data_IF_949580738856
#
_entry.id   IF_949580738856
#
_cell.length_a   1.000
_cell.length_b   1.000
_cell.length_c   1.000
_cell.angle_alpha   90.00
_cell.angle_beta   90.00
_cell.angle_gamma   90.00
#
_symmetry.space_group_name_H-M   'P 1'
#
loop_
_entity.id
_entity.type
_entity.pdbx_description
1 polymer ?
#
# COMPACT_ATOMS: atom_id res chain seq x y z
N UNK A 1 -34.82 -58.20 45.90
CA UNK A 1 -33.63 -57.88 46.30
C UNK A 1 -33.15 -57.27 45.29
N UNK A 2 -33.26 -56.15 44.49
CA UNK A 2 -32.80 -55.48 43.34
C UNK A 2 -31.28 -54.59 43.27
N UNK A 3 -30.29 -55.36 43.03
CA UNK A 3 -28.79 -54.72 42.64
C UNK A 3 -29.14 -54.01 41.21
N UNK A 4 -29.44 -52.75 41.21
CA UNK A 4 -29.46 -52.06 40.17
C UNK A 4 -28.16 -51.54 39.78
N UNK A 5 -27.33 -51.71 38.35
CA UNK A 5 -26.02 -51.89 37.67
C UNK A 5 -26.50 -50.22 37.66
N UNK A 6 -25.68 -49.01 37.96
CA UNK A 6 -26.37 -47.65 37.69
C UNK A 6 -24.83 -47.47 36.44
N UNK A 7 -25.16 -47.46 35.66
CA UNK A 7 -24.49 -47.22 34.18
C UNK A 7 -24.50 -45.41 33.83
N UNK A 8 -23.35 -45.24 34.76
CA UNK A 8 -23.60 -43.55 34.53
C UNK A 8 -23.36 -42.86 33.21
N UNK A 9 -24.33 -42.84 32.42
CA UNK A 9 -24.29 -42.07 31.18
C UNK A 9 -23.42 -41.11 31.61
N UNK A 10 -21.99 -40.57 31.38
CA UNK A 10 -21.52 -39.55 30.89
C UNK A 10 -20.74 -39.25 29.30
N UNK A 11 -21.02 -39.41 28.57
CA UNK A 11 -21.02 -38.62 26.90
C UNK A 11 -19.80 -38.11 27.52
N UNK A 12 -18.55 -38.53 27.49
CA UNK A 12 -17.56 -37.79 27.36
C UNK A 12 -16.98 -37.89 25.82
N UNK A 13 -17.72 -36.77 25.42
CA UNK A 13 -17.81 -35.76 23.67
C UNK A 13 -16.55 -34.99 23.86
N UNK A 14 -15.42 -35.35 24.43
CA UNK A 14 -14.13 -34.51 24.70
C UNK A 14 -13.37 -34.94 23.55
N UNK A 15 -13.25 -35.78 23.17
CA UNK A 15 -12.13 -36.89 21.88
C UNK A 15 -12.59 -35.83 20.45
N UNK A 16 -13.68 -35.27 20.28
CA UNK A 16 -14.19 -35.16 18.68
C UNK A 16 -14.30 -33.71 18.85
N UNK A 17 -13.76 -32.95 19.70
CA UNK A 17 -13.20 -31.10 19.64
C UNK A 17 -11.63 -31.30 19.42
N UNK A 18 -11.12 -32.63 18.46
CA UNK A 18 -10.02 -32.43 17.36
C UNK A 18 -10.40 -31.27 16.30
N UNK A 19 -9.25 -30.47 15.92
CA UNK A 19 -10.00 -30.19 14.53
C UNK A 19 -10.46 -28.60 13.86
N UNK A 20 -10.94 -27.73 14.67
CA UNK A 20 -11.77 -26.60 14.27
C UNK A 20 -10.92 -25.67 14.26
N UNK A 21 -9.77 -25.54 15.42
CA UNK A 21 -8.66 -24.09 15.25
C UNK A 21 -7.46 -24.60 14.35
N UNK A 22 -7.80 -25.15 12.97
CA UNK A 22 -6.71 -24.84 11.75
C UNK A 22 -7.50 -23.78 11.95
N UNK A 23 -6.73 -22.54 12.74
CA UNK A 23 -6.94 -21.36 11.97
C UNK A 23 -6.34 -21.09 10.45
N UNK A 24 -6.99 -21.10 9.52
CA UNK A 24 -6.28 -20.64 8.75
C UNK A 24 -6.42 -19.05 8.88
N UNK A 25 -5.20 -19.01 9.87
CA UNK A 25 -4.09 -17.89 9.24
C UNK A 25 -3.45 -17.98 7.67
N UNK A 26 -4.46 -18.16 6.96
CA UNK A 26 -3.99 -17.94 5.80
C UNK A 26 -2.70 -16.52 5.92
N UNK A 27 -1.39 -16.96 5.80
CA UNK A 27 -0.39 -16.06 6.32
C UNK A 27 -0.64 -15.36 5.12
N UNK A 28 -0.64 -14.33 5.39
CA UNK A 28 -0.73 -13.23 4.57
C UNK A 28 0.38 -12.90 3.74
N UNK A 29 1.01 -13.67 2.95
CA UNK A 29 2.40 -13.17 1.92
C UNK A 29 2.77 -12.29 2.22
N UNK A 30 3.57 -11.69 2.49
CA UNK A 30 3.91 -10.49 3.06
C UNK A 30 4.65 -9.94 1.19
N UNK A 31 3.72 -9.46 0.65
CA UNK A 31 3.71 -9.35 -0.83
C UNK A 31 3.98 -7.85 -0.74
N UNK A 32 5.27 -7.39 -0.72
CA UNK A 32 5.69 -6.27 -0.61
C UNK A 32 5.03 -5.67 -0.87
N UNK A 33 4.46 -4.81 0.52
CA UNK A 33 2.92 -2.96 0.05
C UNK A 33 3.56 -1.98 -0.58
N UNK A 34 4.59 -1.89 -0.88
CA UNK A 34 4.97 -0.77 -1.96
C UNK A 34 5.27 -1.21 -3.51
N UNK A 35 4.71 -0.71 -4.31
CA UNK A 35 4.99 -1.07 -5.93
C UNK A 35 6.12 0.60 -5.93
N UNK A 36 7.17 -0.02 -6.84
CA UNK A 36 7.53 0.69 -7.98
C UNK A 36 7.25 1.25 -9.05
N UNK A 37 7.53 2.38 -9.52
CA UNK A 37 7.64 3.28 -10.35
C UNK A 37 7.87 4.50 -10.56
N UNK A 38 7.75 4.97 -12.25
CA UNK A 38 8.76 5.88 -12.11
C UNK A 38 7.33 7.58 -12.59
N UNK A 39 8.49 8.36 -11.95
CA UNK A 39 7.50 9.51 -11.84
C UNK A 39 8.22 10.68 -12.69
N UNK A 40 6.86 11.53 -13.50
CA UNK A 40 7.58 12.81 -14.11
C UNK A 40 7.17 13.87 -13.56
N UNK A 41 8.26 15.02 -13.01
CA UNK A 41 8.65 16.21 -12.64
C UNK A 41 7.80 17.42 -13.48
N UNK A 42 6.72 17.96 -13.18
CA UNK A 42 5.44 18.82 -14.44
C UNK A 42 5.77 20.04 -13.86
N UNK A 43 5.93 21.18 -13.86
CA UNK A 43 5.29 22.29 -13.70
C UNK A 43 4.17 22.18 -13.70
N UNK A 44 3.43 23.41 -12.72
CA UNK A 44 2.24 23.67 -11.92
C UNK A 44 1.66 25.20 -11.73
N UNK A 45 0.65 25.43 -11.45
CA UNK A 45 0.06 26.51 -11.13
C UNK A 45 0.74 26.39 -9.14
N UNK A 46 1.68 27.64 -8.99
CA UNK A 46 2.05 27.20 -7.48
C UNK A 46 3.40 26.43 -7.55
N UNK A 47 4.14 25.94 -8.47
CA UNK A 47 5.10 25.21 -7.95
C UNK A 47 5.00 23.91 -9.26
N UNK A 48 5.89 22.53 -8.51
CA UNK A 48 5.82 21.01 -9.29
C UNK A 48 5.01 20.07 -8.93
N UNK A 49 4.81 19.46 -9.26
CA UNK A 49 3.57 17.73 -9.76
C UNK A 49 4.90 16.88 -10.19
N UNK A 50 4.53 16.17 -9.40
CA UNK A 50 4.77 14.61 -9.56
C UNK A 50 3.61 13.95 -10.20
N UNK A 51 3.89 12.98 -11.24
CA UNK A 51 2.73 12.75 -12.22
C UNK A 51 3.50 10.60 -12.26
N UNK A 52 2.49 10.08 -11.83
CA UNK A 52 2.93 9.08 -11.89
C UNK A 52 2.07 7.66 -11.72
N UNK A 53 1.66 6.41 -12.63
CA UNK A 53 1.15 5.87 -13.05
C UNK A 53 0.93 4.75 -11.62
N UNK A 54 -0.12 4.24 -11.25
CA UNK A 54 -0.27 3.45 -10.27
C UNK A 54 -0.79 2.02 -10.44
N UNK A 55 -0.57 1.31 -11.23
CA UNK A 55 -0.92 -0.16 -11.51
C UNK A 55 -1.48 -1.20 -10.92
N UNK A 56 -0.61 -1.36 -9.40
CA UNK A 56 -0.79 -2.12 -8.50
C UNK A 56 -1.58 -1.82 -7.01
N UNK A 57 -1.80 -0.72 -7.65
CA UNK A 57 -2.80 0.19 -6.34
C UNK A 57 -4.12 -0.80 -6.41
N UNK A 58 -4.18 -1.26 -4.87
CA UNK A 58 -5.62 -1.82 -4.60
C UNK A 58 -6.44 -0.79 -3.66
N UNK A 59 -6.29 0.78 -4.17
CA UNK A 59 -6.75 1.52 -2.77
C UNK A 59 -8.33 1.71 -4.24
N UNK A 60 -9.32 1.67 -3.11
CA UNK A 60 -10.35 2.37 -3.59
C UNK A 60 -11.09 3.72 -3.20
N UNK A 61 -11.65 4.26 -4.06
CA UNK A 61 -12.43 5.79 -3.77
C UNK A 61 -13.70 6.14 -3.63
N UNK A 62 -14.17 6.53 -2.69
CA UNK A 62 -15.66 6.80 -1.96
C UNK A 62 -16.84 6.31 -3.32
N UNK A 63 -16.45 6.58 -4.59
CA UNK A 63 -17.22 5.48 -5.39
C UNK A 63 -17.75 4.21 -5.55
N UNK A 64 -16.69 3.75 -4.40
CA UNK A 64 -15.95 1.82 -5.04
C UNK A 64 -15.34 2.06 -6.28
N UNK A 65 -14.76 2.76 -7.09
CA UNK A 65 -13.94 2.76 -8.25
C UNK A 65 -13.08 1.94 -7.32
N UNK A 66 -11.93 1.46 -8.45
CA UNK A 66 -10.10 1.24 -8.43
C UNK A 66 -9.14 2.65 -8.67
N UNK A 67 -8.43 2.88 -7.77
CA UNK A 67 -7.33 4.30 -8.18
C UNK A 67 -6.12 3.09 -8.67
N UNK A 68 -6.32 2.91 -10.41
CA UNK A 68 -5.55 2.71 -11.53
C UNK A 68 -5.08 3.34 -12.17
N UNK A 69 -5.59 5.07 -12.17
CA UNK A 69 -5.06 6.30 -13.41
C UNK A 69 -3.94 6.61 -12.59
N UNK A 70 -3.60 7.97 -13.69
CA UNK A 70 -2.56 8.84 -12.94
C UNK A 70 -2.62 9.62 -11.76
N UNK A 71 -1.52 9.16 -10.71
CA UNK A 71 -1.75 10.08 -9.59
C UNK A 71 -0.79 11.32 -10.10
N UNK A 72 -1.38 12.17 -9.68
CA UNK A 72 -0.70 13.82 -10.04
C UNK A 72 -0.77 14.43 -8.74
N UNK A 73 0.11 15.02 -7.52
CA UNK A 73 0.41 15.76 -6.70
C UNK A 73 1.53 17.18 -6.51
N UNK A 74 1.11 17.77 -6.37
CA UNK A 74 1.75 18.89 -5.85
C UNK A 74 2.97 18.79 -4.69
N UNK A 75 4.16 19.08 -4.99
CA UNK A 75 5.29 18.15 -3.93
C UNK A 75 6.62 19.62 -3.72
N UNK A 76 7.04 20.21 -4.54
CA UNK A 76 7.48 21.59 -4.50
C UNK A 76 7.22 22.89 -4.58
N UNK A 77 7.60 23.60 -3.65
CA UNK A 77 7.03 24.96 -3.86
C UNK A 77 7.81 25.86 -5.41
N UNK A 78 7.72 27.00 -5.62
CA UNK A 78 7.85 27.65 -6.76
C UNK A 78 9.77 28.20 -6.31
N UNK A 79 9.89 28.00 -5.49
CA UNK A 79 11.08 29.12 -4.68
C UNK A 79 12.40 27.74 -5.31
N UNK A 80 12.02 26.21 -5.25
CA UNK A 80 13.11 24.94 -5.69
C UNK A 80 12.39 24.34 -7.35
N UNK A 81 13.42 25.43 -8.21
CA UNK A 81 13.47 24.87 -9.54
C UNK A 81 13.89 23.75 -9.74
N UNK A 82 13.36 22.52 -10.14
CA UNK A 82 13.69 21.13 -10.26
C UNK A 82 13.97 21.44 -11.97
N UNK A 83 15.16 20.42 -12.39
CA UNK A 83 15.61 21.04 -13.56
C UNK A 83 14.80 19.78 -14.54
N UNK A 84 14.58 20.20 -15.93
CA UNK A 84 13.33 19.58 -16.53
C UNK A 84 13.76 19.44 -17.95
N UNK A 85 13.26 18.33 -18.45
CA UNK A 85 12.23 17.32 -18.03
C UNK A 85 13.22 16.25 -17.25
N UNK A 86 12.52 15.42 -16.09
CA UNK A 86 13.09 14.90 -15.41
C UNK A 86 12.12 13.54 -14.67
N UNK A 87 12.99 12.26 -15.38
CA UNK A 87 12.19 11.72 -14.37
C UNK A 87 12.47 10.51 -13.26
N UNK A 88 12.03 10.52 -12.57
CA UNK A 88 12.50 10.30 -10.99
C UNK A 88 11.91 8.78 -10.76
N UNK A 89 13.13 7.95 -9.80
CA UNK A 89 12.23 6.81 -9.45
C UNK A 89 11.42 6.49 -7.94
N UNK A 90 10.49 6.17 -7.49
CA UNK A 90 9.37 6.46 -6.26
C UNK A 90 8.92 4.94 -6.59
N UNK A 91 8.57 4.77 -5.04
CA UNK A 91 7.68 3.48 -4.55
C UNK A 91 6.34 4.59 -3.83
N UNK A 92 5.22 3.67 -4.17
CA UNK A 92 4.08 4.42 -3.67
C UNK A 92 3.89 3.10 -2.89
N UNK A 93 2.47 2.91 -1.88
CA UNK A 93 1.65 1.83 -1.58
C UNK A 93 0.12 1.50 -2.22
N UNK A 94 0.87 0.09 -2.19
CA UNK A 94 -0.31 -0.29 -2.72
C UNK A 94 -2.00 0.48 -2.37
N UNK A 95 -2.20 -0.24 -1.14
CA UNK A 95 -3.37 0.15 -0.51
C UNK A 95 -3.66 1.89 -0.72
N UNK A 96 -3.05 2.52 -0.28
CA UNK A 96 -2.75 4.04 -0.50
C UNK A 96 -1.78 4.99 -1.70
N UNK A 97 -2.32 4.46 -2.48
CA UNK A 97 -0.73 4.64 -3.74
C UNK A 97 -0.64 6.64 -3.78
N UNK A 98 -1.28 7.55 -2.87
CA UNK A 98 -1.29 8.77 -3.09
C UNK A 98 0.20 8.72 -1.37
N UNK A 99 0.46 7.94 -0.78
CA UNK A 99 1.70 7.63 -0.32
C UNK A 99 2.95 7.16 -0.70
N UNK A 100 4.13 8.09 -0.95
CA UNK A 100 4.85 7.78 -2.07
C UNK A 100 6.07 8.15 -1.30
N UNK A 101 7.34 7.50 -1.26
CA UNK A 101 8.93 7.80 -0.84
C UNK A 101 9.52 7.81 -2.49
N UNK A 102 10.41 8.91 -2.67
CA UNK A 102 11.65 9.03 -3.55
C UNK A 102 12.71 7.55 -3.21
N UNK A 103 12.74 7.20 -4.42
CA UNK A 103 13.95 6.24 -4.20
C UNK A 103 15.01 7.01 -5.06
N UNK A 104 15.33 7.72 -5.60
CA UNK A 104 16.39 8.96 -6.67
C UNK A 104 15.90 10.40 -5.85
N UNK A 105 17.07 11.37 -5.39
CA UNK A 105 16.49 12.62 -5.29
C UNK A 105 16.67 13.15 -6.74
N UNK A 106 15.49 14.44 -6.01
CA UNK A 106 14.98 15.33 -7.73
C UNK A 106 16.50 16.37 -7.62
N UNK A 107 16.51 16.50 -9.03
CA UNK A 107 17.88 17.34 -9.12
C UNK A 107 17.11 18.72 -9.72
N UNK A 108 17.95 19.96 -8.76
CA UNK A 108 17.39 21.28 -8.97
C UNK A 108 18.81 22.10 -9.50
N UNK A 109 17.86 23.08 -10.23
CA UNK A 109 18.77 24.28 -10.36
C UNK A 109 19.85 24.40 -9.98
N UNK A 110 21.36 24.75 -10.04
CA UNK A 110 22.20 26.05 -9.00
C UNK A 110 21.38 27.32 -9.31
N UNK A 111 21.21 28.00 -7.87
CA UNK A 111 21.32 29.35 -8.08
C UNK A 111 22.24 29.97 -8.69
N UNK A 112 23.37 29.52 -8.64
CA UNK A 112 24.58 30.16 -9.18
C UNK A 112 24.98 30.39 -10.33
N UNK A 113 24.05 30.14 -11.34
CA UNK A 113 23.82 30.03 -12.99
C UNK A 113 23.48 30.97 -13.13
N UNK A 114 23.43 32.70 -12.63
CA UNK A 114 21.54 33.85 -12.99
C UNK A 114 22.40 34.84 -12.07
N UNK A 115 23.78 34.73 -11.87
CA UNK A 115 24.88 36.01 -11.91
C UNK A 115 25.73 36.65 -13.20
#
# INVERSE_FOLDING_TARGET
MKILIEIKKSFSVAFFLAFTLISCVKAKETSDEWAHTSAKVLPAEGGYIVEYMAPESTAINKEKKEIKGPIQQLVLEEDRRPVLPQEIKLKYLKEEPIIFTYEEPIKFENKDSLQ
#
